data_IF_535672458858
#
_entry.id   IF_535672458858
#
_cell.length_a   1.000
_cell.length_b   1.000
_cell.length_c   1.000
_cell.angle_alpha   90.00
_cell.angle_beta   90.00
_cell.angle_gamma   90.00
#
_symmetry.space_group_name_H-M   'P 1'
#
loop_
_entity.id
_entity.type
_entity.pdbx_description
1 polymer ?
#
# COMPACT_ATOMS: atom_id res chain seq x y z
N UNK A 1 -21.01 -55.93 -60.24
CA UNK A 1 -21.26 -54.69 -59.64
C UNK A 1 -21.01 -54.42 -58.55
N UNK A 2 -20.14 -53.70 -57.84
CA UNK A 2 -19.73 -53.35 -56.37
C UNK A 2 -20.22 -51.97 -56.17
N UNK A 3 -20.80 -51.64 -55.54
CA UNK A 3 -21.57 -50.11 -54.53
C UNK A 3 -20.70 -49.87 -53.64
N UNK A 4 -20.10 -48.66 -53.75
CA UNK A 4 -19.02 -48.19 -53.19
C UNK A 4 -20.14 -46.81 -52.41
N UNK A 5 -19.93 -47.33 -51.39
CA UNK A 5 -21.20 -46.30 -50.58
C UNK A 5 -20.23 -44.99 -49.99
N UNK A 6 -20.35 -44.03 -50.30
CA UNK A 6 -19.37 -42.80 -50.02
C UNK A 6 -20.50 -42.25 -48.81
N UNK A 7 -19.43 -42.04 -47.61
CA UNK A 7 -19.26 -41.63 -46.33
C UNK A 7 -19.42 -40.56 -46.01
N UNK A 8 -20.11 -39.58 -46.23
CA UNK A 8 -19.57 -38.36 -45.84
C UNK A 8 -19.28 -37.70 -44.36
N UNK A 9 -18.71 -38.04 -44.35
CA UNK A 9 -17.62 -37.10 -42.53
C UNK A 9 -18.16 -35.97 -42.65
N UNK A 10 -19.13 -35.56 -42.54
CA UNK A 10 -19.90 -34.04 -41.48
C UNK A 10 -18.97 -33.54 -40.51
N UNK A 11 -17.42 -32.94 -40.53
CA UNK A 11 -16.80 -32.82 -39.55
C UNK A 11 -17.96 -31.15 -38.76
N UNK A 12 -18.59 -31.65 -38.15
CA UNK A 12 -18.44 -30.21 -36.80
C UNK A 12 -17.91 -29.50 -36.34
N UNK A 13 -17.00 -28.68 -36.60
CA UNK A 13 -15.81 -27.49 -36.39
C UNK A 13 -17.01 -27.02 -35.61
N UNK A 14 -17.46 -27.28 -33.98
CA UNK A 14 -17.85 -26.59 -32.96
C UNK A 14 -16.50 -25.51 -32.73
N UNK A 15 -17.06 -24.63 -33.06
CA UNK A 15 -16.31 -22.72 -32.50
C UNK A 15 -16.83 -23.26 -31.15
N UNK A 16 -15.73 -23.48 -30.53
CA UNK A 16 -15.46 -22.83 -29.34
C UNK A 16 -15.30 -21.63 -28.68
N UNK A 17 -16.93 -20.48 -29.09
CA UNK A 17 -16.87 -19.22 -28.76
C UNK A 17 -16.60 -19.29 -27.36
N UNK A 18 -15.34 -19.29 -27.18
CA UNK A 18 -15.25 -19.18 -25.78
C UNK A 18 -15.46 -16.87 -25.48
N UNK A 19 -16.43 -16.91 -24.48
CA UNK A 19 -16.64 -15.77 -24.20
C UNK A 19 -15.19 -14.94 -24.11
N UNK A 20 -14.56 -14.11 -24.45
CA UNK A 20 -13.33 -13.24 -23.79
C UNK A 20 -14.39 -12.78 -22.83
N UNK A 21 -13.71 -13.69 -21.09
CA UNK A 21 -13.87 -12.83 -19.72
C UNK A 21 -12.91 -11.75 -20.27
N UNK A 22 -13.80 -10.32 -20.56
CA UNK A 22 -13.16 -9.15 -20.38
C UNK A 22 -12.95 -9.06 -19.09
N UNK A 23 -11.59 -8.56 -18.30
CA UNK A 23 -12.10 -8.59 -16.83
C UNK A 23 -12.43 -6.55 -16.67
N UNK A 24 -12.99 -6.24 -17.59
CA UNK A 24 -13.42 -5.01 -17.24
C UNK A 24 -14.57 -4.66 -18.58
N UNK A 25 -15.24 -3.57 -18.24
CA UNK A 25 -16.62 -3.61 -18.63
C UNK A 25 -16.33 -2.76 -20.48
N UNK A 26 -15.32 -1.43 -20.31
CA UNK A 26 -14.80 -0.58 -21.58
C UNK A 26 -13.14 0.32 -21.22
N UNK A 27 -13.30 0.43 -22.03
CA UNK A 27 -11.80 1.01 -22.19
C UNK A 27 -12.24 2.19 -23.10
N UNK A 28 -11.28 3.42 -22.81
CA UNK A 28 -11.22 4.82 -23.05
C UNK A 28 -10.33 5.61 -22.69
N UNK A 29 -9.53 6.47 -23.40
CA UNK A 29 -8.35 7.22 -22.44
C UNK A 29 -7.12 6.61 -22.58
N UNK A 30 -7.32 4.95 -22.47
CA UNK A 30 -5.88 4.75 -22.25
C UNK A 30 -6.34 3.92 -21.27
N UNK A 31 -7.27 3.97 -20.26
CA UNK A 31 -7.61 2.78 -19.13
C UNK A 31 -8.99 2.11 -19.28
N UNK A 32 -8.65 1.38 -18.35
CA UNK A 32 -9.85 0.08 -18.32
C UNK A 32 -10.60 0.14 -17.32
N UNK A 33 -12.17 -0.13 -17.18
CA UNK A 33 -12.92 0.61 -16.13
C UNK A 33 -14.18 -0.53 -15.90
N UNK A 34 -14.46 -0.27 -15.09
CA UNK A 34 -15.87 -1.53 -14.38
C UNK A 34 -16.99 -0.26 -13.96
N UNK A 35 -18.24 -0.80 -14.33
CA UNK A 35 -19.28 0.31 -14.23
C UNK A 35 -19.68 -0.14 -12.96
N UNK A 36 -19.70 0.55 -12.10
CA UNK A 36 -19.87 0.55 -10.68
C UNK A 36 -21.33 0.93 -10.42
N UNK A 37 -22.06 1.84 -11.00
CA UNK A 37 -23.45 2.27 -10.94
C UNK A 37 -23.94 3.10 -12.44
N UNK A 38 -25.02 3.21 -12.11
CA UNK A 38 -25.78 4.24 -13.26
C UNK A 38 -24.69 5.29 -13.83
N UNK A 39 -23.62 6.18 -13.34
CA UNK A 39 -23.31 7.15 -13.25
C UNK A 39 -22.04 7.09 -12.87
N UNK A 40 -21.07 5.96 -12.45
CA UNK A 40 -20.05 5.88 -12.26
C UNK A 40 -19.39 4.53 -12.36
N UNK A 41 -18.09 4.88 -12.34
CA UNK A 41 -17.16 3.64 -12.75
C UNK A 41 -15.69 3.58 -12.29
N UNK A 42 -15.18 2.57 -11.31
CA UNK A 42 -13.94 2.67 -11.33
C UNK A 42 -12.77 2.64 -12.13
N UNK A 43 -11.59 2.56 -12.25
CA UNK A 43 -10.24 2.01 -13.06
C UNK A 43 -10.01 0.85 -12.66
N UNK A 44 -10.03 -0.56 -13.13
CA UNK A 44 -9.27 -1.26 -13.00
C UNK A 44 -8.04 -1.94 -13.88
N UNK A 45 -7.67 -3.23 -13.80
CA UNK A 45 -6.31 -3.59 -14.02
C UNK A 45 -6.38 -3.59 -15.79
N UNK A 46 -5.01 -3.60 -16.62
CA UNK A 46 -5.06 -3.89 -17.67
C UNK A 46 -4.74 -5.34 -17.73
N UNK A 47 -4.96 -5.90 -19.20
CA UNK A 47 -4.68 -7.22 -19.38
C UNK A 47 -2.91 -7.36 -19.86
N UNK A 48 -2.63 -6.43 -19.98
CA UNK A 48 -1.02 -6.35 -20.59
C UNK A 48 -0.39 -5.25 -19.62
N UNK A 49 0.63 -4.68 -20.40
CA UNK A 49 1.05 -3.48 -19.94
C UNK A 49 1.12 -1.93 -20.36
N UNK A 50 -0.28 -1.45 -20.55
CA UNK A 50 -0.52 -0.26 -21.31
C UNK A 50 -0.41 0.52 -20.12
N UNK A 51 -0.28 0.44 -18.73
CA UNK A 51 -0.26 1.59 -17.78
C UNK A 51 1.48 1.79 -17.48
N UNK A 52 2.08 2.60 -18.19
CA UNK A 52 3.45 3.01 -18.40
C UNK A 52 3.46 4.30 -18.22
N UNK A 53 4.91 4.90 -17.43
CA UNK A 53 5.21 6.42 -17.97
C UNK A 53 4.41 7.29 -16.92
N UNK A 54 3.79 8.37 -17.32
CA UNK A 54 3.28 9.81 -16.09
C UNK A 54 2.13 9.42 -17.26
N UNK A 55 1.25 8.84 -15.90
CA UNK A 55 -0.25 8.85 -16.05
C UNK A 55 -0.92 9.91 -15.49
N UNK A 56 -2.34 10.33 -16.08
CA UNK A 56 -3.39 10.96 -15.08
C UNK A 56 -4.53 10.35 -15.23
N UNK A 57 -5.34 9.73 -13.95
CA UNK A 57 -6.24 9.32 -13.86
C UNK A 57 -7.57 10.49 -14.01
N UNK A 58 -8.36 10.31 -14.99
CA UNK A 58 -9.70 11.44 -15.39
C UNK A 58 -10.36 11.34 -14.08
N UNK A 59 -11.16 12.27 -14.31
CA UNK A 59 -12.18 12.68 -13.62
C UNK A 59 -13.94 12.11 -14.10
N UNK A 60 -13.77 11.51 -15.17
CA UNK A 60 -14.77 11.28 -16.23
C UNK A 60 -14.42 10.04 -17.28
N UNK A 61 -15.04 9.39 -17.66
CA UNK A 61 -14.95 8.52 -18.53
C UNK A 61 -16.36 8.21 -19.73
N UNK A 62 -15.93 7.80 -20.86
CA UNK A 62 -17.70 8.04 -22.02
C UNK A 62 -17.33 6.17 -22.04
N UNK A 63 -18.81 5.81 -22.78
CA UNK A 63 -18.71 5.15 -23.34
C UNK A 63 -20.29 4.79 -23.49
N UNK A 64 -20.56 4.47 -25.17
CA UNK A 64 -21.79 4.30 -25.56
C UNK A 64 -22.08 5.27 -25.92
N UNK A 65 -21.93 6.63 -25.32
CA UNK A 65 -22.41 7.87 -25.71
C UNK A 65 -22.71 8.44 -24.22
N UNK A 66 -22.44 7.63 -23.31
CA UNK A 66 -22.71 8.22 -21.50
C UNK A 66 -21.56 8.73 -21.12
N UNK A 67 -21.81 9.37 -20.32
CA UNK A 67 -20.44 9.84 -19.22
C UNK A 67 -20.57 9.46 -17.54
N UNK A 68 -19.81 8.73 -17.33
CA UNK A 68 -19.73 8.62 -16.08
C UNK A 68 -18.79 9.16 -15.07
N UNK A 69 -18.99 9.40 -14.36
CA UNK A 69 -17.98 9.54 -12.83
C UNK A 69 -17.02 8.56 -12.92
N UNK A 70 -15.21 9.12 -12.73
CA UNK A 70 -14.37 8.49 -12.10
C UNK A 70 -14.04 8.47 -11.27
N UNK A 71 -14.68 7.42 -10.11
CA UNK A 71 -14.73 7.58 -8.79
C UNK A 71 -13.81 6.87 -7.31
N UNK A 72 -13.62 5.88 -8.18
CA UNK A 72 -12.67 4.48 -7.42
C UNK A 72 -11.13 3.95 -8.57
N UNK A 73 -10.62 3.41 -7.43
CA UNK A 73 -9.25 3.00 -8.05
C UNK A 73 -9.47 1.79 -7.46
N UNK A 74 -9.69 0.38 -8.51
CA UNK A 74 -9.59 -0.76 -8.09
C UNK A 74 -8.13 -1.76 -7.02
N UNK A 75 -8.85 -2.51 -6.10
CA UNK A 75 -7.77 -3.68 -5.83
C UNK A 75 -6.87 -3.73 -6.77
N UNK A 76 -5.75 -4.06 -6.57
CA UNK A 76 -4.60 -4.42 -8.04
C UNK A 76 -4.48 -3.46 -9.17
N UNK A 77 -5.51 -2.51 -9.10
CA UNK A 77 -5.88 -2.20 -10.76
C UNK A 77 -4.12 -1.52 -11.39
N UNK A 78 -2.83 -1.24 -10.75
CA UNK A 78 -1.41 -0.72 -11.58
C UNK A 78 -0.78 -1.41 -11.07
N UNK A 79 -0.88 -2.57 -9.90
CA UNK A 79 -0.04 -4.22 -9.31
C UNK A 79 1.13 -3.87 -10.36
N UNK A 80 2.58 -4.24 -10.07
CA UNK A 80 3.38 -4.71 -11.17
C UNK A 80 3.67 -4.21 -12.42
N UNK A 81 2.92 -2.67 -12.01
CA UNK A 81 3.39 -1.99 -13.25
C UNK A 81 4.72 -1.34 -13.08
N UNK A 82 5.76 -2.07 -13.99
CA UNK A 82 6.79 -1.73 -13.61
C UNK A 82 7.69 -0.68 -14.25
N UNK A 83 7.16 -0.38 -16.10
CA UNK A 83 7.01 0.80 -16.13
C UNK A 83 6.65 2.30 -15.81
N UNK A 84 5.75 2.21 -14.80
CA UNK A 84 4.87 3.30 -14.67
C UNK A 84 5.85 4.31 -13.41
N UNK A 85 5.97 5.27 -13.97
CA UNK A 85 6.81 6.52 -13.56
C UNK A 85 6.04 7.52 -12.16
N UNK A 86 5.35 8.19 -12.66
CA UNK A 86 4.05 8.83 -12.25
C UNK A 86 2.97 8.62 -12.09
N UNK A 87 2.21 8.72 -11.38
CA UNK A 87 0.06 9.10 -11.49
C UNK A 87 -0.20 10.65 -10.99
N UNK A 88 -0.74 10.70 -11.41
CA UNK A 88 -1.48 12.06 -11.04
C UNK A 88 -3.36 11.66 -10.61
N UNK A 89 -4.04 11.77 -9.75
CA UNK A 89 -4.96 11.06 -9.50
C UNK A 89 -6.49 12.40 -9.29
N UNK A 90 -6.95 12.28 -10.14
CA UNK A 90 -8.05 13.09 -10.58
C UNK A 90 -9.07 13.47 -8.96
N UNK A 91 -9.84 14.91 -8.47
CA UNK A 91 -10.03 15.12 -7.41
C UNK A 91 -11.67 14.44 -6.93
N UNK A 92 -12.11 13.38 -8.40
CA UNK A 92 -13.59 12.91 -8.16
C UNK A 92 -13.12 11.26 -8.00
N UNK A 93 -11.75 10.99 -7.25
CA UNK A 93 -11.50 9.41 -7.24
C UNK A 93 -11.36 9.55 -5.33
N UNK A 94 -12.60 8.96 -4.53
CA UNK A 94 -13.13 9.07 -3.47
C UNK A 94 -12.49 8.05 -2.70
N UNK A 95 -11.93 6.28 -3.54
CA UNK A 95 -11.02 5.33 -2.62
C UNK A 95 -10.13 4.55 -3.82
N UNK A 96 -8.79 3.83 -3.00
CA UNK A 96 -7.99 3.85 -3.65
C UNK A 96 -8.09 2.61 -2.99
N UNK A 97 -7.69 1.40 -3.99
CA UNK A 97 -8.36 -0.31 -3.27
C UNK A 97 -6.71 -0.40 -3.22
N UNK A 98 -7.24 -1.83 -2.41
CA UNK A 98 -5.45 -2.87 -2.00
C UNK A 98 -5.19 -3.00 -2.44
N UNK A 99 -3.45 -2.60 -2.48
CA UNK A 99 -2.43 -3.15 -3.70
C UNK A 99 -2.50 -2.33 -4.67
N UNK A 100 -3.38 -1.52 -4.69
CA UNK A 100 -2.97 -0.58 -6.35
C UNK A 100 -2.10 0.00 -6.90
N UNK A 101 -0.97 0.31 -5.95
CA UNK A 101 0.23 0.36 -6.25
C UNK A 101 1.38 -0.63 -6.48
N UNK A 102 1.52 -1.40 -5.62
CA UNK A 102 1.99 -2.41 -5.47
C UNK A 102 2.80 -2.67 -6.11
N UNK A 103 4.33 -2.56 -5.94
CA UNK A 103 5.53 -3.78 -6.73
C UNK A 103 5.41 -2.66 -8.18
N UNK A 104 5.55 -1.36 -8.07
CA UNK A 104 5.89 -0.40 -9.28
C UNK A 104 6.98 0.54 -9.11
N UNK A 105 8.32 -0.14 -9.11
CA UNK A 105 9.31 0.19 -9.01
C UNK A 105 10.01 1.40 -9.20
N UNK A 106 9.47 2.04 -10.46
CA UNK A 106 10.00 3.37 -11.07
C UNK A 106 8.98 4.20 -10.58
N UNK A 107 7.71 4.22 -10.40
CA UNK A 107 6.65 4.65 -9.38
C UNK A 107 7.22 5.75 -8.73
N UNK A 108 7.98 6.86 -8.74
CA UNK A 108 8.65 7.93 -8.14
C UNK A 108 7.77 9.46 -7.11
N UNK A 109 6.96 9.41 -8.50
CA UNK A 109 5.84 10.46 -8.09
C UNK A 109 4.40 9.66 -7.53
N UNK A 110 3.04 10.71 -6.65
CA UNK A 110 2.25 9.66 -6.92
C UNK A 110 1.67 11.92 -6.41
N UNK A 111 0.04 11.89 -7.15
CA UNK A 111 -0.53 13.35 -6.35
C UNK A 111 -1.58 12.88 -6.44
N UNK A 112 -2.51 12.73 -5.19
CA UNK A 112 -3.52 12.19 -4.66
C UNK A 112 -4.36 13.49 -4.59
N UNK A 113 -5.82 13.22 -5.16
CA UNK A 113 -6.76 13.77 -5.29
C UNK A 113 -7.31 14.53 -4.10
N UNK A 114 -7.59 15.57 -3.90
CA UNK A 114 -8.66 16.11 -2.97
C UNK A 114 -9.65 15.59 -2.46
N UNK A 115 -10.29 14.20 -3.18
CA UNK A 115 -11.52 13.54 -2.97
C UNK A 115 -11.45 12.06 -1.96
N UNK A 116 -9.89 12.11 -2.27
CA UNK A 116 -9.50 10.93 -1.51
C UNK A 116 -9.94 11.12 0.08
N UNK A 117 -11.13 9.78 0.22
CA UNK A 117 -10.84 9.77 1.99
C UNK A 117 -10.60 8.29 1.94
N UNK A 118 -10.25 7.02 1.61
CA UNK A 118 -10.20 6.04 1.96
C UNK A 118 -8.91 5.48 0.93
N UNK A 119 -7.71 4.91 1.90
CA UNK A 119 -6.38 4.57 1.19
C UNK A 119 -6.53 2.95 1.80
N UNK A 120 -6.36 1.94 0.07
CA UNK A 120 -6.11 0.37 1.08
C UNK A 120 -5.08 0.04 1.32
N UNK A 121 -5.02 -1.35 2.01
CA UNK A 121 -3.87 -2.24 2.37
C UNK A 121 -2.84 -1.90 1.39
N UNK A 122 -1.42 -1.90 1.74
CA UNK A 122 -0.21 -2.33 0.87
C UNK A 122 -0.31 -1.42 -0.25
N UNK A 123 -0.97 -0.45 -0.21
CA UNK A 123 -1.33 0.46 -1.83
C UNK A 123 -0.08 0.98 -2.58
N UNK A 124 1.50 1.10 -1.54
CA UNK A 124 2.10 1.51 -2.73
C UNK A 124 3.33 0.08 -2.09
N UNK A 125 3.22 -0.44 -1.81
CA UNK A 125 3.90 -1.72 -1.40
C UNK A 125 5.16 -2.10 -2.43
N UNK A 126 6.69 -1.70 -2.04
CA UNK A 126 7.73 -2.10 -3.02
C UNK A 126 7.64 -1.38 -4.26
N UNK A 127 6.90 0.18 -3.76
CA UNK A 127 6.95 1.34 -4.85
C UNK A 127 8.55 2.23 -4.84
N UNK A 128 8.96 2.27 -5.89
CA UNK A 128 9.43 3.32 -5.90
C UNK A 128 9.55 5.26 -5.52
N UNK A 129 8.53 5.15 -4.51
CA UNK A 129 8.29 6.38 -4.27
C UNK A 129 9.53 6.92 -3.34
N UNK A 130 9.43 8.22 -3.44
CA UNK A 130 10.83 9.22 -2.65
C UNK A 130 9.79 10.04 -1.87
N UNK A 131 8.64 10.60 -1.79
CA UNK A 131 8.50 11.71 -0.83
C UNK A 131 6.55 11.07 -1.23
N UNK A 132 5.59 11.43 -0.18
CA UNK A 132 4.08 11.31 -1.03
C UNK A 132 3.68 12.41 0.23
N UNK A 133 2.70 12.91 -0.36
CA UNK A 133 1.71 13.89 0.43
C UNK A 133 -0.06 13.63 0.66
N UNK A 134 -0.57 13.32 2.24
CA UNK A 134 -1.74 12.86 2.36
C UNK A 134 -2.44 13.57 2.27
N UNK A 135 -3.62 13.93 1.43
CA UNK A 135 -4.45 15.10 1.12
C UNK A 135 -5.65 15.45 2.73
N UNK A 136 -6.13 16.35 2.74
CA UNK A 136 -6.49 17.00 3.75
C UNK A 136 -8.19 16.14 4.21
N UNK A 137 -8.66 15.30 2.97
CA UNK A 137 -9.85 14.55 3.11
C UNK A 137 -9.62 13.37 3.66
N UNK A 138 -8.64 12.02 3.14
CA UNK A 138 -7.63 10.92 3.12
C UNK A 138 -8.73 11.01 5.17
N UNK A 139 -9.33 9.89 5.36
CA UNK A 139 -9.86 9.84 7.53
C UNK A 139 -9.42 8.46 7.04
N UNK A 140 -9.11 7.39 6.41
CA UNK A 140 -8.94 5.96 6.38
C UNK A 140 -7.17 5.71 5.74
N UNK A 141 -6.83 5.17 5.90
CA UNK A 141 -5.53 4.40 5.98
C UNK A 141 -5.08 2.99 6.19
N UNK A 142 -5.05 2.20 5.12
CA UNK A 142 -5.31 0.38 5.52
C UNK A 142 -3.88 0.20 5.95
N UNK A 143 -3.64 -1.26 6.33
CA UNK A 143 -2.27 -1.77 6.84
C UNK A 143 -1.00 -1.63 5.47
N UNK A 144 0.52 -1.52 6.45
CA UNK A 144 1.58 -1.38 5.73
C UNK A 144 1.13 -0.13 4.49
N UNK A 145 0.66 0.53 4.56
CA UNK A 145 0.65 1.24 2.70
C UNK A 145 1.59 1.54 2.30
N UNK A 146 3.02 1.69 2.74
CA UNK A 146 4.20 1.99 2.28
C UNK A 146 5.32 0.98 2.63
N UNK A 147 4.95 -0.17 2.97
CA UNK A 147 5.74 -1.13 3.11
C UNK A 147 7.06 -1.70 2.00
N UNK A 148 8.25 -1.78 2.23
CA UNK A 148 9.20 -1.78 1.42
C UNK A 148 9.32 -0.74 0.52
N UNK A 149 8.91 0.47 0.89
CA UNK A 149 9.17 1.82 -0.11
C UNK A 149 10.75 1.87 0.48
N UNK A 150 11.72 1.27 -0.26
CA UNK A 150 13.25 1.55 0.38
C UNK A 150 13.74 3.46 -0.10
N UNK A 151 13.40 3.57 -0.88
CA UNK A 151 13.58 5.01 -1.47
C UNK A 151 12.70 6.43 -0.84
N UNK A 152 11.66 5.85 0.29
CA UNK A 152 10.67 6.87 0.76
C UNK A 152 11.34 7.60 1.76
N UNK A 153 11.16 8.76 1.80
CA UNK A 153 12.54 9.60 2.96
C UNK A 153 11.00 10.35 3.83
N UNK A 154 10.52 10.54 3.37
CA UNK A 154 9.61 11.50 4.02
C UNK A 154 7.50 11.62 3.81
N UNK A 155 7.04 11.25 4.84
CA UNK A 155 5.43 11.74 4.29
C UNK A 155 4.97 12.20 4.56
N UNK A 156 4.21 13.17 4.10
CA UNK A 156 3.80 14.67 4.56
C UNK A 156 2.42 14.54 4.70
N UNK A 157 1.53 15.48 5.38
CA UNK A 157 0.17 15.49 5.55
C UNK A 157 -0.48 16.81 5.61
N UNK A 158 -1.39 16.82 4.86
CA UNK A 158 -2.09 18.58 4.83
C UNK A 158 -2.30 19.19 5.93
N UNK A 159 -1.78 20.01 6.01
CA UNK A 159 -2.03 20.84 7.49
C UNK A 159 -3.63 20.76 8.38
N UNK A 160 -4.33 20.58 7.30
CA UNK A 160 -5.76 20.68 7.48
C UNK A 160 -6.44 19.73 7.05
N UNK A 161 -5.78 18.18 7.33
CA UNK A 161 -6.11 16.80 7.51
C UNK A 161 -6.66 16.94 9.10
N UNK A 162 -8.14 16.42 9.24
CA UNK A 162 -8.44 15.91 11.07
C UNK A 162 -8.18 14.97 11.56
N UNK A 163 -7.34 13.96 10.68
CA UNK A 163 -7.26 12.66 10.97
C UNK A 163 -5.65 12.34 11.43
N UNK A 164 -4.76 12.69 10.70
CA UNK A 164 -3.16 12.35 10.56
C UNK A 164 -2.56 13.63 10.78
N UNK A 165 -1.36 13.59 11.15
CA UNK A 165 -0.18 14.37 10.74
C UNK A 165 0.84 14.11 10.39
N UNK A 166 1.77 14.72 10.06
CA UNK A 166 3.32 14.21 9.55
C UNK A 166 4.26 15.10 11.12
N UNK A 167 5.24 14.14 11.53
CA UNK A 167 6.25 14.05 12.34
C UNK A 167 7.28 13.74 12.08
N UNK A 168 8.15 15.07 11.64
CA UNK A 168 9.13 14.95 10.63
C UNK A 168 9.87 13.76 9.49
N UNK A 169 8.49 14.16 8.68
CA UNK A 169 8.35 12.99 7.74
C UNK A 169 7.88 11.96 8.05
N UNK A 170 7.34 11.62 9.66
CA UNK A 170 6.54 10.42 9.53
C UNK A 170 5.74 10.34 10.03
N UNK A 171 4.51 9.37 9.42
CA UNK A 171 3.35 9.60 9.33
C UNK A 171 2.78 9.12 10.95
N UNK A 172 1.60 9.83 11.51
CA UNK A 172 0.92 9.81 12.91
C UNK A 172 -0.18 9.90 12.88
N UNK A 173 -0.98 9.36 13.73
CA UNK A 173 -2.36 10.21 14.15
C UNK A 173 -2.21 11.79 14.19
N UNK A 174 -3.36 12.09 14.22
CA UNK A 174 -3.23 14.04 14.27
C UNK A 174 -2.62 14.10 15.61
N UNK A 175 -2.84 13.74 17.00
CA UNK A 175 -2.66 13.97 18.29
C UNK A 175 -0.78 14.21 18.30
N UNK A 176 -0.17 13.19 17.05
CA UNK A 176 0.93 12.75 17.52
C UNK A 176 1.24 12.41 17.99
N UNK A 177 0.56 10.82 18.80
CA UNK A 177 0.81 9.93 19.37
C UNK A 177 1.18 8.66 19.15
N UNK A 178 1.05 7.82 17.98
CA UNK A 178 0.96 7.06 17.18
C UNK A 178 1.39 7.00 16.20
N UNK A 179 2.44 6.17 15.85
CA UNK A 179 3.14 6.19 14.77
C UNK A 179 2.56 5.14 13.52
N UNK A 180 1.59 5.43 12.55
CA UNK A 180 0.80 5.14 12.17
C UNK A 180 1.93 4.01 10.52
N UNK A 181 2.82 5.08 9.82
CA UNK A 181 3.63 4.14 9.53
C UNK A 181 5.15 4.80 8.98
N UNK A 182 6.05 5.04 8.91
CA UNK A 182 7.79 5.03 9.19
C UNK A 182 7.99 4.71 7.27
N UNK A 183 8.75 6.17 6.93
CA UNK A 183 9.07 5.96 5.81
C UNK A 183 10.71 5.23 5.45
N UNK A 184 10.68 3.85 4.79
CA UNK A 184 11.73 2.90 4.90
C UNK A 184 13.32 3.40 4.56
N UNK A 185 13.29 4.39 3.56
CA UNK A 185 14.36 5.56 2.87
C UNK A 185 14.85 6.65 3.81
N UNK A 186 13.80 6.60 4.89
CA UNK A 186 14.06 8.20 5.86
C UNK A 186 15.30 7.89 6.47
N UNK A 187 16.11 6.80 6.99
CA UNK A 187 17.40 6.38 7.44
C UNK A 187 17.46 5.01 8.02
N UNK A 188 18.70 4.23 8.46
CA UNK A 188 19.40 3.27 9.12
C UNK A 188 19.10 3.30 10.33
N UNK A 189 19.28 4.62 11.33
CA UNK A 189 18.86 4.24 12.45
C UNK A 189 17.64 5.70 12.70
N UNK A 190 16.94 5.42 13.78
CA UNK A 190 15.72 6.64 14.45
C UNK A 190 15.23 6.12 15.98
N UNK A 191 15.36 7.33 16.27
CA UNK A 191 15.38 7.92 17.62
C UNK A 191 13.50 8.41 17.40
N UNK A 192 13.02 7.27 18.27
CA UNK A 192 11.52 7.50 18.36
C UNK A 192 11.07 9.06 19.26
N UNK A 193 10.70 10.05 18.69
CA UNK A 193 10.85 11.44 19.73
C UNK A 193 9.35 11.04 21.10
N UNK A 194 9.97 11.76 22.04
CA UNK A 194 9.48 11.55 23.17
C UNK A 194 7.71 12.37 23.26
N UNK A 195 6.87 12.02 23.22
CA UNK A 195 5.18 12.00 23.05
C UNK A 195 4.67 10.94 22.32
N UNK A 196 5.35 9.98 21.60
CA UNK A 196 4.88 8.93 20.96
C UNK A 196 4.47 8.22 22.33
N UNK A 197 3.15 7.52 22.08
CA UNK A 197 2.74 6.43 23.21
C UNK A 197 2.42 5.26 22.41
N UNK A 198 2.07 5.06 20.99
CA UNK A 198 1.93 3.74 20.33
C UNK A 198 2.96 3.38 19.45
N UNK A 199 3.65 2.39 19.34
CA UNK A 199 4.00 2.14 17.35
C UNK A 199 3.03 1.19 16.99
N UNK A 200 1.99 1.74 16.21
CA UNK A 200 0.93 1.21 15.08
C UNK A 200 1.48 -0.40 15.03
N UNK A 201 0.11 -0.80 14.64
CA UNK A 201 0.47 -1.98 13.41
C UNK A 201 0.64 -2.01 12.50
N UNK A 202 1.79 -2.84 11.85
CA UNK A 202 2.89 -2.53 10.82
C UNK A 202 2.88 -1.29 10.20
N UNK A 203 3.41 -0.20 11.41
CA UNK A 203 4.34 1.00 11.13
C UNK A 203 5.66 1.23 10.34
N UNK A 204 6.24 0.01 11.11
CA UNK A 204 7.69 -0.22 10.26
C UNK A 204 7.44 -1.89 9.62
N UNK A 205 6.46 -2.22 9.11
CA UNK A 205 6.90 -3.33 8.58
C UNK A 205 7.66 -3.64 7.20
N UNK A 206 8.80 -4.50 7.42
CA UNK A 206 9.81 -4.15 5.70
C UNK A 206 10.56 -3.48 5.63
N UNK A 207 10.75 -2.26 7.07
CA UNK A 207 11.36 -1.81 6.73
C UNK A 207 13.20 -1.83 6.82
N UNK A 208 13.94 -2.69 5.61
CA UNK A 208 14.75 -3.38 5.10
C UNK A 208 16.04 -2.88 5.53
N UNK A 209 16.25 -1.34 5.66
CA UNK A 209 17.45 -0.42 5.20
C UNK A 209 17.74 -0.10 7.28
N UNK A 210 16.53 -0.08 7.84
CA UNK A 210 16.97 0.19 9.39
C UNK A 210 17.25 -0.67 10.07
N UNK A 211 18.70 -0.13 10.84
CA UNK A 211 19.77 -1.13 11.55
C UNK A 211 19.52 -0.93 13.21
N UNK A 212 19.07 0.26 13.43
CA UNK A 212 18.54 0.69 15.04
C UNK A 212 17.69 1.61 15.14
N UNK A 213 16.89 0.97 16.54
CA UNK A 213 15.67 2.07 17.13
C UNK A 213 15.45 1.90 18.25
N UNK A 214 15.68 3.77 18.93
CA UNK A 214 15.63 3.91 20.45
C UNK A 214 14.23 4.06 20.51
N UNK A 215 13.26 3.39 21.10
CA UNK A 215 12.13 3.45 21.70
C UNK A 215 11.70 4.21 23.35
N UNK A 216 11.65 6.21 23.17
CA UNK A 216 11.72 6.04 23.92
C UNK A 216 10.62 5.71 25.48
N UNK A 217 10.70 6.15 26.65
CA UNK A 217 10.14 5.69 28.09
C UNK A 217 8.77 6.37 27.74
N UNK A 218 8.06 7.60 27.11
CA UNK A 218 6.83 7.30 26.71
C UNK A 218 5.71 6.44 26.15
N UNK A 219 6.81 5.44 25.12
CA UNK A 219 5.68 4.02 24.41
C UNK A 219 5.44 3.06 25.20
N UNK A 220 4.28 2.81 25.38
CA UNK A 220 3.72 2.04 26.43
C UNK A 220 3.14 0.95 25.29
N UNK A 221 3.06 1.00 24.28
CA UNK A 221 2.25 0.11 23.68
C UNK A 221 3.08 -0.33 22.27
N UNK A 222 3.90 -1.73 21.80
CA UNK A 222 4.15 -1.83 20.61
C UNK A 222 3.24 -3.07 19.58
N UNK A 223 2.67 -2.52 19.02
CA UNK A 223 1.17 -3.22 18.05
C UNK A 223 1.75 -4.20 17.10
N UNK A 224 0.58 -5.69 16.74
CA UNK A 224 1.16 -6.21 15.78
C UNK A 224 2.20 -6.27 14.45
N UNK A 225 3.05 -6.67 14.21
CA UNK A 225 4.10 -6.69 13.30
C UNK A 225 4.40 -5.65 13.15
N UNK A 226 4.34 -4.31 14.41
CA UNK A 226 4.81 -3.04 14.42
C UNK A 226 6.46 -3.33 13.32
N UNK A 227 7.76 -4.14 13.83
CA UNK A 227 8.67 -3.96 12.99
C UNK A 227 9.29 -5.34 12.51
N UNK A 228 8.12 -5.95 12.19
CA UNK A 228 8.29 -7.04 11.79
C UNK A 228 9.05 -6.93 10.02
N UNK A 229 9.76 -7.85 9.49
CA UNK A 229 11.06 -8.43 8.18
C UNK A 229 11.75 -6.97 8.52
N UNK A 230 11.65 -6.47 9.35
CA UNK A 230 13.24 -5.38 9.28
C UNK A 230 14.41 -5.84 9.36
N UNK A 231 14.90 -6.95 7.86
CA UNK A 231 15.76 -7.55 7.89
C UNK A 231 17.27 -7.24 8.62
N UNK A 232 17.46 -5.92 8.49
CA UNK A 232 18.64 -5.36 9.03
C UNK A 232 18.60 -4.42 10.46
N UNK A 233 17.46 -4.76 10.90
CA UNK A 233 17.45 -4.33 12.36
C UNK A 233 18.49 -5.62 13.48
N UNK A 234 19.73 -4.86 13.87
CA UNK A 234 20.42 -4.72 14.62
C UNK A 234 19.99 -5.19 16.27
N UNK A 235 19.50 -3.58 16.51
CA UNK A 235 19.34 -3.22 17.66
C UNK A 235 18.41 -2.55 18.44
N UNK A 236 17.65 -3.52 18.87
CA UNK A 236 16.58 -2.27 19.66
C UNK A 236 16.65 -1.83 21.07
N UNK A 237 16.62 -0.49 21.69
CA UNK A 237 16.82 0.46 23.24
C UNK A 237 15.17 0.01 23.35
N UNK A 238 14.83 -0.36 24.25
CA UNK A 238 13.35 -0.48 24.92
C UNK A 238 13.69 1.01 26.07
N UNK A 239 12.77 1.74 26.12
CA UNK A 239 11.93 2.31 27.53
C UNK A 239 11.58 1.81 28.43
N UNK A 240 11.84 2.46 29.75
CA UNK A 240 11.28 1.49 30.83
C UNK A 240 10.05 1.19 31.00
N UNK A 241 8.80 2.39 29.91
CA UNK A 241 7.32 1.86 30.16
C UNK A 241 6.67 1.25 29.25
N UNK A 242 7.61 0.18 28.31
CA UNK A 242 6.85 -0.63 27.36
C UNK A 242 6.34 -1.71 28.32
N UNK A 243 4.92 -1.79 28.62
CA UNK A 243 3.94 -2.82 29.06
C UNK A 243 3.65 -4.17 28.53
N UNK A 244 3.62 -3.58 27.13
CA UNK A 244 3.60 -5.26 26.31
C UNK A 244 3.90 -4.83 25.03
N UNK A 245 4.11 -5.75 24.29
CA UNK A 245 4.84 -5.76 22.45
C UNK A 245 3.35 -7.18 22.32
N UNK A 246 3.08 -6.91 21.51
CA UNK A 246 1.38 -7.74 20.67
C UNK A 246 2.68 -8.45 20.17
N UNK A 247 1.98 -10.21 19.81
CA UNK A 247 2.20 -11.02 18.79
C UNK A 247 2.92 -11.03 17.35
N UNK A 248 3.84 -11.01 17.33
CA UNK A 248 5.10 -11.07 15.98
C UNK A 248 5.70 -9.43 16.30
N UNK A 249 5.56 -8.60 17.27
CA UNK A 249 5.97 -7.46 16.61
C UNK A 249 7.22 -6.97 16.00
N UNK A 250 8.60 -8.46 16.49
CA UNK A 250 9.69 -8.33 15.81
C UNK A 250 10.01 -9.86 15.26
N UNK A 251 8.72 -10.19 14.58
CA UNK A 251 9.72 -11.05 13.33
C UNK A 251 9.68 -10.87 12.40
N UNK A 252 11.17 -11.70 12.35
CA UNK A 252 11.57 -11.92 10.62
C UNK A 252 12.30 -10.84 10.86
N UNK A 253 13.20 -10.67 11.81
CA UNK A 253 14.59 -9.71 12.15
C UNK A 253 15.85 -10.81 12.73
N UNK A 254 15.88 -11.53 11.21
CA UNK A 254 17.13 -12.14 11.37
C UNK A 254 18.64 -11.74 12.12
N UNK A 255 18.82 -10.56 11.91
CA UNK A 255 20.08 -9.63 11.87
C UNK A 255 20.07 -9.24 13.92
N UNK A 256 18.68 -9.42 14.30
CA UNK A 256 18.12 -8.58 15.79
C UNK A 256 18.97 -9.42 16.47
N UNK A 257 20.02 -8.80 17.14
CA UNK A 257 21.17 -9.21 17.90
C UNK A 257 21.13 -8.96 19.42
N UNK A 258 20.47 -7.60 19.43
CA UNK A 258 20.46 -7.12 20.65
C UNK A 258 19.17 -6.36 21.00
N UNK A 259 18.64 -6.30 22.28
CA UNK A 259 17.49 -5.92 22.88
C UNK A 259 17.93 -5.21 24.05
N UNK A 260 18.09 -3.86 24.37
CA UNK A 260 18.74 -3.48 25.74
C UNK A 260 17.14 -2.74 26.24
N UNK A 261 16.59 -3.58 27.22
CA UNK A 261 15.52 -2.84 28.25
C UNK A 261 15.99 -2.24 29.51
N UNK A 262 15.25 -0.77 28.94
CA UNK A 262 15.59 0.18 30.38
C UNK A 262 14.41 -0.28 31.48
N UNK A 263 13.60 -0.88 31.27
CA UNK A 263 12.54 -1.56 32.31
C UNK A 263 13.38 -2.42 33.05
N UNK A 264 13.69 -2.48 34.40
CA UNK A 264 14.37 -3.72 35.56
C UNK A 264 13.77 -4.90 35.58
N UNK A 265 11.79 -4.77 35.19
CA UNK A 265 11.29 -5.69 34.58
C UNK A 265 11.18 -5.81 33.18
N UNK A 266 11.57 -6.94 32.17
CA UNK A 266 11.48 -6.85 30.95
C UNK A 266 9.68 -6.33 30.40
N UNK A 267 9.37 -5.56 29.68
CA UNK A 267 8.07 -6.29 29.18
C UNK A 267 7.79 -7.73 28.61
N UNK A 268 6.26 -8.14 28.89
CA UNK A 268 5.68 -9.13 28.81
C UNK A 268 6.15 -9.37 27.28
N UNK A 269 6.60 -10.00 27.04
CA UNK A 269 6.87 -10.82 25.34
C UNK A 269 5.65 -11.40 25.15
N UNK A 270 4.58 -11.31 24.48
CA UNK A 270 3.68 -12.40 23.82
C UNK A 270 4.32 -13.55 23.12
N UNK A 271 4.40 -14.82 23.35
CA UNK A 271 4.92 -16.00 23.02
C UNK A 271 4.89 -15.63 21.36
N UNK A 272 6.13 -15.63 20.20
CA UNK A 272 6.15 -15.47 19.01
C UNK A 272 6.36 -14.33 18.59
N UNK A 273 6.72 -12.94 19.26
CA UNK A 273 6.89 -11.56 19.31
C UNK A 273 8.25 -11.68 18.76
N UNK A 274 9.39 -12.36 19.05
CA UNK A 274 10.61 -12.94 18.16
C UNK A 274 10.76 -13.85 17.03
N UNK A 275 9.52 -14.44 16.61
CA UNK A 275 9.80 -16.30 16.24
C UNK A 275 9.75 -15.62 14.66
N UNK A 276 11.22 -15.97 14.07
CA UNK A 276 11.88 -16.10 12.69
C UNK A 276 10.63 -17.19 11.69
#
# INVERSE_FOLDING_TARGET
MKNTLLRTVVIFVALCIYPSIHAYDFEYDGFYYDITSDSTVSVTHDHGDFYKGDISIPNQATHNGKTYQVTTIEANAFKGKEQLTSVHISNSIDSIGDYAFCACPLLTQVSLGEGITYMGNDIFRSSGLTSITITRNVSQIGLSPFSACTQLTEINVDEANPYFSSLDGVLTDKNRTTIVAYPAGKGKRYIIPDGITKIGTHSFFACYPITYIHIPNSVKTIELFAFASCTDLDTVILGNSVDSSEVAAFRINDRLNTIYSMNPIPPAAHTGAFDS
#
